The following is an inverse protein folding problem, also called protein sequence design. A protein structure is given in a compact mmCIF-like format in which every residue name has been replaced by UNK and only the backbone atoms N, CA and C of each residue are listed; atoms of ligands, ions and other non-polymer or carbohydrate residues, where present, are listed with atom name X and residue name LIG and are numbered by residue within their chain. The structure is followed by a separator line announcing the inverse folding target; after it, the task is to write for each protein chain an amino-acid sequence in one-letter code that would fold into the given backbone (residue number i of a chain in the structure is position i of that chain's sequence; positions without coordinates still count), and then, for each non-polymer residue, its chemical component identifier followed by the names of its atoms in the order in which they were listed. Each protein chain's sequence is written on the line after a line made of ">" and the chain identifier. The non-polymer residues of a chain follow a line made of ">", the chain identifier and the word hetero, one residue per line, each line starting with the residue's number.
data_IF_819375272263
#
_entry.id   IF_819375272263
#
_cell.length_a   1.000
_cell.length_b   1.000
_cell.length_c   1.000
_cell.angle_alpha   90.00
_cell.angle_beta   90.00
_cell.angle_gamma   90.00
#
_symmetry.space_group_name_H-M   'P 1'
#
loop_
_entity.id
_entity.type
_entity.pdbx_description
1 polymer ?
#
# COMPACT_ATOMS: atom_id res chain seq x y z
N UNK A 1 -8.92 -10.34 -23.88
CA UNK A 1 -8.36 -10.43 -23.12
C UNK A 1 -9.55 -10.35 -21.58
N UNK A 2 -9.82 -11.64 -21.24
CA UNK A 2 -10.46 -12.13 -20.26
C UNK A 2 -9.84 -11.36 -18.81
N UNK A 3 -10.38 -10.48 -18.10
CA UNK A 3 -10.00 -10.08 -16.41
C UNK A 3 -10.56 -10.65 -15.37
N UNK A 4 -9.78 -11.08 -14.55
CA UNK A 4 -9.82 -11.69 -12.90
C UNK A 4 -10.05 -11.20 -12.18
N UNK A 5 -11.00 -11.54 -10.92
CA UNK A 5 -11.50 -10.03 -9.75
C UNK A 5 -11.79 -11.18 -8.79
N UNK A 6 -11.38 -10.84 -7.53
CA UNK A 6 -11.25 -11.64 -6.26
C UNK A 6 -12.09 -10.68 -4.99
N UNK A 7 -13.20 -11.36 -4.95
CA UNK A 7 -14.43 -10.45 -3.99
C UNK A 7 -13.95 -11.30 -2.95
N UNK A 8 -13.61 -10.93 -1.71
CA UNK A 8 -13.30 -12.17 -0.17
C UNK A 8 -14.30 -11.66 0.97
N UNK A 9 -15.22 -10.73 0.55
CA UNK A 9 -16.18 -10.40 1.58
C UNK A 9 -17.19 -8.66 0.65
N UNK A 10 -18.19 -8.84 1.29
CA UNK A 10 -19.10 -7.77 1.25
C UNK A 10 -18.55 -5.98 1.46
N UNK A 11 -17.34 -5.99 2.11
CA UNK A 11 -16.67 -4.94 2.22
C UNK A 11 -15.72 -4.85 1.62
N UNK A 12 -14.43 -5.88 1.01
CA UNK A 12 -13.44 -5.86 0.72
C UNK A 12 -13.49 -6.64 -0.99
N UNK A 13 -13.07 -6.06 -1.86
CA UNK A 13 -12.93 -6.57 -3.20
C UNK A 13 -11.63 -5.96 -4.05
N UNK A 14 -10.43 -6.98 -4.04
CA UNK A 14 -9.09 -6.68 -4.18
C UNK A 14 -8.90 -7.40 -5.83
N UNK A 15 -9.27 -6.16 -6.58
CA UNK A 15 -9.06 -5.90 -8.06
C UNK A 15 -7.91 -5.92 -8.79
N UNK A 16 -7.94 -6.56 -9.92
CA UNK A 16 -6.87 -6.64 -10.92
C UNK A 16 -7.19 -5.99 -12.40
N UNK A 17 -6.61 -5.10 -12.91
CA UNK A 17 -6.32 -4.39 -14.28
C UNK A 17 -7.41 -3.43 -14.92
N UNK A 18 -7.38 -2.91 -16.05
CA UNK A 18 -7.11 -1.56 -16.51
C UNK A 18 -8.51 -0.98 -16.93
N UNK A 19 -8.62 0.27 -16.96
CA UNK A 19 -9.01 1.49 -17.71
C UNK A 19 -10.71 1.40 -17.26
N UNK A 20 -11.32 2.87 -16.71
CA UNK A 20 -12.16 3.48 -17.13
C UNK A 20 -13.34 3.34 -18.08
N UNK A 21 -14.24 2.75 -17.26
CA UNK A 21 -15.79 3.40 -17.27
C UNK A 21 -16.44 3.68 -16.18
N UNK A 22 -17.00 4.42 -15.61
CA UNK A 22 -17.59 4.74 -14.87
C UNK A 22 -19.32 5.17 -14.46
N UNK A 23 -20.17 3.63 -13.94
CA UNK A 23 -21.62 4.58 -13.87
C UNK A 23 -22.06 4.64 -12.64
N UNK A 24 -22.37 5.69 -12.08
CA UNK A 24 -22.83 5.10 -10.75
C UNK A 24 -24.39 5.00 -9.94
N UNK A 25 -24.23 4.18 -9.03
CA UNK A 25 -25.83 3.98 -9.53
C UNK A 25 -25.69 3.75 -7.56
N UNK A 26 -27.25 4.43 -7.32
CA UNK A 26 -27.60 4.09 -5.81
C UNK A 26 -28.39 3.53 -5.27
N UNK A 27 -27.63 2.10 -4.95
CA UNK A 27 -28.32 1.55 -3.71
C UNK A 27 -27.70 0.86 -2.80
N UNK A 28 -28.52 0.54 -1.48
CA UNK A 28 -27.99 0.31 -0.18
C UNK A 28 -27.77 -1.14 -0.22
N UNK A 29 -26.65 -2.01 -0.08
CA UNK A 29 -26.14 -2.90 0.20
C UNK A 29 -26.41 -3.56 1.42
N UNK A 30 -28.03 -3.74 2.08
CA UNK A 30 -28.28 -4.76 3.18
C UNK A 30 -27.72 -6.00 3.35
N UNK A 31 -27.39 -6.61 1.40
CA UNK A 31 -27.67 -8.17 1.80
C UNK A 31 -26.51 -8.39 0.65
N UNK A 32 -25.44 -9.36 0.93
CA UNK A 32 -24.63 -9.85 0.05
C UNK A 32 -25.10 -9.80 -1.52
N UNK A 33 -26.32 -11.03 -1.57
CA UNK A 33 -26.97 -11.00 -2.40
C UNK A 33 -26.83 -9.70 -3.66
N UNK A 34 -27.56 -8.50 -3.15
CA UNK A 34 -28.10 -7.35 -3.59
C UNK A 34 -26.77 -6.54 -4.45
N UNK A 35 -25.92 -7.01 -2.81
CA UNK A 35 -24.31 -6.50 -3.32
C UNK A 35 -23.50 -6.98 -4.44
N UNK A 36 -23.69 -8.42 -4.49
CA UNK A 36 -23.08 -8.70 -5.45
C UNK A 36 -23.88 -8.82 -7.31
N UNK A 37 -25.26 -8.63 -7.16
CA UNK A 37 -25.92 -8.01 -8.50
C UNK A 37 -25.39 -6.85 -8.54
N UNK A 38 -25.47 -5.71 -8.19
CA UNK A 38 -24.79 -4.36 -8.15
C UNK A 38 -23.88 -4.25 -8.56
N UNK A 39 -22.41 -5.23 -8.09
CA UNK A 39 -21.24 -5.68 -8.80
C UNK A 39 -21.40 -5.68 -10.06
N UNK A 40 -22.21 -7.33 -10.65
CA UNK A 40 -22.11 -7.93 -11.41
C UNK A 40 -22.77 -6.96 -12.84
N UNK A 41 -23.96 -6.37 -12.53
CA UNK A 41 -24.36 -5.31 -12.76
C UNK A 41 -23.09 -3.84 -13.24
N UNK A 42 -22.85 -3.74 -12.09
CA UNK A 42 -21.66 -2.62 -12.96
C UNK A 42 -20.85 -3.17 -14.02
N UNK A 43 -20.25 -4.14 -13.73
CA UNK A 43 -19.41 -5.08 -14.82
C UNK A 43 -19.47 -5.07 -16.10
N UNK A 44 -21.17 -4.51 -16.51
CA UNK A 44 -21.43 -5.07 -17.94
C UNK A 44 -21.57 -3.65 -18.44
N UNK A 45 -20.70 -3.97 -20.06
CA UNK A 45 -20.71 -2.89 -21.10
C UNK A 45 -22.00 -2.26 -21.87
N UNK A 46 -21.98 -1.17 -21.86
CA UNK A 46 -23.23 -0.44 -23.03
C UNK A 46 -23.79 -1.46 -23.33
N UNK A 47 -23.20 -2.63 -24.19
CA UNK A 47 -23.99 -3.80 -25.04
C UNK A 47 -24.33 -4.84 -24.09
N UNK A 48 -23.97 -4.68 -22.74
CA UNK A 48 -24.76 -5.56 -21.77
C UNK A 48 -23.88 -6.98 -22.10
N UNK A 49 -22.73 -6.85 -22.10
CA UNK A 49 -21.76 -7.94 -22.40
C UNK A 49 -20.91 -7.87 -20.58
N UNK A 50 -20.75 -8.97 -20.30
CA UNK A 50 -19.88 -9.32 -18.87
C UNK A 50 -18.17 -8.64 -18.81
N UNK A 51 -18.21 -7.44 -18.83
CA UNK A 51 -16.41 -7.06 -18.80
C UNK A 51 -15.53 -7.30 -18.14
N UNK A 52 -16.25 -7.80 -16.83
CA UNK A 52 -15.58 -8.67 -15.91
C UNK A 52 -15.79 -9.80 -15.61
N UNK A 53 -14.89 -10.69 -15.00
CA UNK A 53 -14.73 -11.98 -14.67
C UNK A 53 -14.65 -11.74 -12.93
N UNK A 54 -15.65 -11.49 -12.42
CA UNK A 54 -15.76 -11.33 -11.13
C UNK A 54 -16.23 -12.67 -10.10
N UNK A 55 -15.22 -13.26 -9.28
CA UNK A 55 -15.46 -14.23 -8.60
C UNK A 55 -15.61 -13.83 -7.39
N UNK A 56 -16.60 -14.07 -6.48
CA UNK A 56 -17.07 -14.26 -5.45
C UNK A 56 -16.92 -15.37 -4.97
N UNK A 57 -15.81 -15.11 -3.42
CA UNK A 57 -15.96 -16.45 -2.75
C UNK A 57 -17.25 -16.23 -1.70
N UNK A 58 -17.55 -17.55 -1.51
CA UNK A 58 -18.24 -17.55 0.10
C UNK A 58 -17.95 -16.75 1.29
N UNK A 59 -19.39 -15.74 1.72
CA UNK A 59 -19.06 -14.87 2.81
C UNK A 59 -18.11 -15.94 4.10
N UNK A 60 -17.53 -14.76 4.46
CA UNK A 60 -16.59 -16.04 5.57
C UNK A 60 -17.71 -15.06 6.65
N UNK A 61 -17.54 -16.24 7.50
CA UNK A 61 -18.69 -15.72 8.93
C UNK A 61 -17.89 -14.53 9.86
N UNK A 62 -17.10 -14.17 9.27
CA UNK A 62 -16.36 -13.16 10.60
C UNK A 62 -15.35 -12.42 9.63
N UNK A 63 -15.62 -10.98 8.99
CA UNK A 63 -15.28 -9.92 8.26
C UNK A 63 -14.15 -9.14 8.68
N UNK A 64 -14.20 -9.47 10.39
CA UNK A 64 -13.02 -8.95 10.58
C UNK A 64 -11.93 -9.73 10.68
N UNK A 65 -12.07 -10.81 11.26
CA UNK A 65 -10.96 -11.83 11.17
C UNK A 65 -10.47 -12.00 9.79
N UNK A 66 -11.04 -12.17 8.74
CA UNK A 66 -10.98 -11.71 7.18
C UNK A 66 -9.68 -10.80 6.94
N UNK A 67 -10.36 -9.38 7.36
CA UNK A 67 -9.61 -8.06 7.10
C UNK A 67 -8.58 -7.91 7.91
N UNK A 68 -7.91 -8.49 8.93
CA UNK A 68 -6.96 -8.53 9.58
C UNK A 68 -5.95 -9.27 8.90
N UNK A 69 -6.49 -10.71 8.82
CA UNK A 69 -6.00 -11.72 8.24
C UNK A 69 -5.22 -11.22 6.66
N UNK A 70 -5.76 -10.60 5.95
CA UNK A 70 -5.49 -10.16 4.27
C UNK A 70 -4.79 -9.07 4.77
N UNK A 71 -4.73 -7.95 6.05
CA UNK A 71 -4.06 -6.80 6.03
C UNK A 71 -2.64 -7.66 6.31
N UNK A 72 -2.65 -8.65 7.33
CA UNK A 72 -1.15 -8.82 7.77
C UNK A 72 -0.18 -9.63 6.09
N UNK A 73 -0.96 -10.04 5.03
CA UNK A 73 0.02 -10.32 3.78
C UNK A 73 -0.08 -9.33 3.12
N UNK A 74 -0.65 -8.28 3.33
CA UNK A 74 -0.28 -6.82 2.36
C UNK A 74 0.45 -6.20 2.71
N UNK A 75 0.36 -6.35 4.28
CA UNK A 75 1.71 -5.55 5.12
C UNK A 75 3.01 -6.22 5.36
N UNK A 76 3.22 -7.01 5.72
CA UNK A 76 4.39 -8.15 6.16
C UNK A 76 5.25 -8.45 4.58
N UNK A 77 6.33 -8.47 5.41
CA UNK A 77 7.75 -8.91 4.48
C UNK A 77 7.04 -10.81 4.04
N UNK A 78 7.51 -10.85 2.94
CA UNK A 78 6.52 -12.54 2.50
C UNK A 78 7.27 -13.26 3.23
N UNK A 79 8.69 -13.35 3.56
CA UNK A 79 9.55 -13.67 4.94
C UNK A 79 9.61 -13.01 6.38
N UNK A 80 8.86 -13.40 7.42
CA UNK A 80 9.19 -12.85 8.73
C UNK A 80 10.71 -13.13 9.20
N UNK A 81 10.82 -11.95 9.87
CA UNK A 81 12.39 -12.58 10.46
C UNK A 81 12.47 -13.16 11.67
N UNK A 82 10.92 -13.33 12.32
CA UNK A 82 10.47 -14.67 13.50
C UNK A 82 10.59 -16.14 13.15
N UNK A 83 10.80 -16.35 11.61
CA UNK A 83 10.63 -17.66 10.98
C UNK A 83 12.95 -17.95 11.12
N UNK A 84 13.34 -16.83 11.56
CA UNK A 84 14.87 -17.53 11.26
C UNK A 84 14.90 -18.21 12.66
N UNK A 85 15.40 -19.13 12.44
CA UNK A 85 15.64 -20.26 13.64
C UNK A 85 17.38 -20.63 13.91
N UNK A 86 18.07 -20.62 12.48
CA UNK A 86 19.76 -20.43 12.37
C UNK A 86 20.29 -19.67 11.60
N UNK A 87 21.34 -19.47 11.95
CA UNK A 87 22.34 -18.58 11.00
C UNK A 87 23.28 -18.91 11.11
N UNK A 88 23.90 -19.78 10.30
CA UNK A 88 25.56 -19.93 10.48
C UNK A 88 26.13 -19.50 9.57
N UNK A 89 26.19 -17.73 10.14
CA UNK A 89 27.41 -17.25 9.36
C UNK A 89 27.91 -16.83 8.10
N UNK A 90 27.61 -17.60 6.92
CA UNK A 90 28.06 -17.52 5.56
C UNK A 90 27.04 -18.72 4.50
N UNK A 91 26.86 -19.70 5.15
CA UNK A 91 26.82 -21.06 4.72
C UNK A 91 25.28 -21.46 4.55
N UNK A 92 24.38 -21.32 5.75
CA UNK A 92 23.26 -22.28 5.73
C UNK A 92 22.32 -21.38 6.74
N UNK A 93 21.03 -20.55 5.92
CA UNK A 93 19.93 -20.13 6.61
C UNK A 93 18.69 -21.70 7.62
N UNK A 94 18.28 -21.41 8.35
CA UNK A 94 17.22 -22.60 8.65
C UNK A 94 16.20 -21.26 9.02
N UNK A 95 15.02 -21.74 8.24
CA UNK A 95 13.52 -21.01 8.30
C UNK A 95 12.54 -21.82 9.05
N UNK A 96 11.95 -21.72 10.01
CA UNK A 96 11.08 -22.43 10.70
C UNK A 96 9.56 -21.70 9.97
N UNK A 97 8.85 -22.51 9.43
CA UNK A 97 7.28 -22.58 8.71
C UNK A 97 6.55 -23.11 9.22
N UNK A 98 5.25 -23.12 9.16
CA UNK A 98 4.13 -23.78 9.66
C UNK A 98 3.79 -24.25 8.40
N UNK A 99 3.76 -25.65 7.98
CA UNK A 99 3.30 -26.51 7.11
C UNK A 99 1.42 -26.71 6.92
N UNK A 100 0.73 -25.61 6.06
CA UNK A 100 -0.71 -26.27 6.51
C UNK A 100 -1.04 -27.33 5.96
N UNK A 101 -0.72 -28.19 4.75
CA UNK A 101 -0.71 -29.22 4.34
C UNK A 101 -0.53 -30.58 5.40
N UNK A 102 0.19 -30.70 6.18
CA UNK A 102 0.86 -31.52 7.13
C UNK A 102 0.44 -31.04 8.71
N UNK A 103 -0.09 -30.10 8.60
CA UNK A 103 -0.31 -29.50 9.88
C UNK A 103 1.23 -29.00 11.03
N UNK A 104 2.33 -29.46 10.82
CA UNK A 104 3.56 -29.42 11.47
C UNK A 104 4.36 -28.15 11.20
N UNK A 105 5.35 -27.86 11.96
CA UNK A 105 6.18 -26.71 11.70
C UNK A 105 7.48 -27.79 11.41
N UNK A 106 8.36 -27.17 9.61
CA UNK A 106 8.95 -27.89 9.25
C UNK A 106 10.29 -26.82 8.96
N UNK A 107 11.47 -27.43 9.55
CA UNK A 107 12.76 -25.89 8.77
C UNK A 107 12.74 -25.91 7.12
N UNK A 108 13.24 -25.38 6.72
CA UNK A 108 13.53 -25.03 5.99
C UNK A 108 15.35 -24.48 5.42
N UNK A 109 16.40 -25.42 5.09
CA UNK A 109 17.52 -24.88 5.21
C UNK A 109 17.34 -24.48 3.56
N UNK A 110 18.19 -23.49 3.41
CA UNK A 110 18.65 -22.59 2.27
C UNK A 110 20.15 -21.76 2.54
N UNK A 111 20.83 -21.38 1.31
CA UNK A 111 21.90 -20.29 1.44
C UNK A 111 21.63 -19.37 1.46
N UNK A 112 22.27 -18.59 1.19
CA UNK A 112 22.16 -16.73 1.26
C UNK A 112 21.80 -16.78 0.03
N UNK A 113 22.01 -16.98 -0.92
CA UNK A 113 21.69 -16.47 -2.28
C UNK A 113 20.42 -17.13 -2.78
N UNK A 114 19.64 -18.55 -2.48
CA UNK A 114 18.95 -18.70 -2.48
C UNK A 114 17.50 -17.95 -1.51
N UNK A 115 18.18 -17.67 -0.41
CA UNK A 115 17.07 -16.14 0.33
C UNK A 115 16.39 -15.14 -0.51
N UNK A 116 18.08 -14.45 -0.81
CA UNK A 116 18.13 -13.18 -1.74
C UNK A 116 17.34 -13.55 -2.75
N UNK A 117 17.40 -14.46 -3.42
CA UNK A 117 16.64 -14.74 -4.97
C UNK A 117 15.06 -15.04 -4.75
N UNK A 118 14.92 -15.51 -3.40
CA UNK A 118 13.26 -15.77 -2.82
C UNK A 118 12.49 -14.63 -2.40
N UNK A 119 13.65 -13.45 -2.12
CA UNK A 119 13.20 -12.45 -1.80
C UNK A 119 12.71 -11.13 -2.79
N UNK A 120 13.76 -11.11 -3.55
CA UNK A 120 13.90 -10.16 -4.86
C UNK A 120 12.36 -10.95 -5.42
N UNK A 121 12.12 -12.25 -5.95
CA UNK A 121 10.98 -12.41 -7.01
C UNK A 121 9.74 -12.13 -5.87
N UNK A 122 9.66 -11.30 -4.70
CA UNK A 122 8.59 -10.68 -4.22
C UNK A 122 8.41 -9.03 -4.51
N UNK A 123 9.77 -8.38 -4.71
CA UNK A 123 9.86 -7.24 -5.50
C UNK A 123 9.29 -6.73 -6.82
N UNK A 124 7.88 -6.15 -6.50
CA UNK A 124 7.25 -6.41 -7.99
C UNK A 124 8.05 -5.44 -8.78
N UNK A 125 8.18 -5.03 -10.23
CA UNK A 125 8.55 -4.22 -11.48
C UNK A 125 8.62 -2.62 -10.89
N UNK A 126 9.49 -1.82 -11.15
CA UNK A 126 9.26 -0.31 -11.38
C UNK A 126 7.58 -0.51 -12.21
N UNK A 127 6.83 0.56 -11.63
CA UNK A 127 5.64 0.93 -11.76
C UNK A 127 4.55 0.17 -11.51
N UNK A 128 4.93 -1.45 -10.88
CA UNK A 128 3.59 -2.20 -10.86
C UNK A 128 2.95 -1.78 -9.36
N UNK A 129 1.89 -1.63 -9.88
CA UNK A 129 0.52 -1.26 -8.37
C UNK A 129 0.27 -2.81 -7.79
N UNK A 130 0.95 -2.98 -6.30
CA UNK A 130 0.27 -4.36 -6.25
C UNK A 130 -0.86 -3.98 -5.45
N UNK A 131 -1.44 -3.07 -5.39
CA UNK A 131 -3.12 -2.54 -5.04
C UNK A 131 -3.63 -1.57 -6.09
N UNK A 132 -4.64 -1.88 -6.57
CA UNK A 132 -5.33 -0.95 -7.43
C UNK A 132 -6.76 -0.76 -6.49
N UNK A 133 -6.96 0.61 -6.61
CA UNK A 133 -8.18 1.19 -6.40
C UNK A 133 -9.58 0.94 -7.83
N UNK A 134 -10.64 0.69 -7.33
CA UNK A 134 -11.45 0.44 -8.38
C UNK A 134 -12.71 1.15 -7.87
N UNK A 135 -13.73 1.21 -8.73
CA UNK A 135 -14.96 1.95 -8.63
C UNK A 135 -15.10 2.96 -8.08
N UNK A 136 -15.86 3.00 -6.49
CA UNK A 136 -15.75 4.29 -5.75
C UNK A 136 -14.56 4.85 -4.91
N UNK A 137 -13.77 3.51 -5.23
CA UNK A 137 -12.34 3.62 -4.33
C UNK A 137 -10.80 4.19 -5.78
N UNK A 138 -11.74 4.39 -6.88
CA UNK A 138 -10.74 4.84 -7.87
C UNK A 138 -10.36 6.33 -7.24
N UNK A 139 -8.85 6.86 -7.79
CA UNK A 139 -8.50 8.08 -7.57
C UNK A 139 -9.08 8.86 -7.80
N UNK A 140 -9.82 8.78 -9.06
CA UNK A 140 -10.20 9.97 -9.88
C UNK A 140 -11.68 9.95 -9.18
N UNK A 141 -12.19 9.54 -8.34
CA UNK A 141 -13.93 9.75 -8.05
C UNK A 141 -13.77 9.34 -6.37
N UNK A 142 -13.15 8.98 -5.78
CA UNK A 142 -13.10 8.73 -4.71
C UNK A 142 -13.36 9.58 -3.54
N UNK A 143 -13.01 10.60 -4.04
CA UNK A 143 -13.21 12.12 -3.22
C UNK A 143 -15.01 12.38 -3.11
N UNK A 144 -15.85 11.98 -3.91
CA UNK A 144 -16.65 12.58 -4.19
C UNK A 144 -17.22 11.18 -3.70
N UNK A 145 -17.48 10.18 -4.22
CA UNK A 145 -18.37 8.70 -4.35
C UNK A 145 -18.25 8.13 -2.90
N UNK A 146 -17.01 8.33 -2.42
CA UNK A 146 -16.37 7.75 -1.11
C UNK A 146 -17.59 7.99 0.03
N UNK A 147 -17.85 9.42 -0.14
CA UNK A 147 -18.86 10.22 1.18
C UNK A 147 -20.12 9.57 0.77
N UNK A 148 -20.90 9.33 -0.15
CA UNK A 148 -22.09 8.80 -0.80
C UNK A 148 -22.25 7.29 -0.39
N UNK A 149 -21.25 6.55 -0.72
CA UNK A 149 -21.29 5.33 -0.07
C UNK A 149 -20.90 5.03 1.50
N UNK A 150 -20.42 5.88 2.44
CA UNK A 150 -20.52 6.34 3.94
C UNK A 150 -21.53 6.41 4.35
N UNK A 151 -22.49 7.06 3.96
CA UNK A 151 -23.68 7.34 3.56
C UNK A 151 -24.81 6.35 3.85
N UNK A 152 -24.81 5.80 2.65
CA UNK A 152 -25.53 4.56 2.21
C UNK A 152 -25.43 3.32 3.08
N UNK A 153 -23.99 3.39 3.55
CA UNK A 153 -23.99 2.15 4.46
C UNK A 153 -24.17 2.53 6.01
N UNK A 154 -24.29 3.72 6.55
CA UNK A 154 -24.89 4.18 7.90
C UNK A 154 -23.27 4.55 8.51
N UNK A 155 -22.27 4.71 7.83
CA UNK A 155 -20.81 5.02 8.67
C UNK A 155 -21.11 6.85 8.71
N UNK A 156 -20.41 6.79 10.13
CA UNK A 156 -20.51 8.26 10.82
C UNK A 156 -19.76 9.13 9.55
N UNK A 157 -20.00 10.29 9.90
CA UNK A 157 -19.12 11.13 9.28
C UNK A 157 -17.58 11.18 9.10
N UNK A 158 -17.16 10.87 7.93
CA UNK A 158 -15.35 11.01 8.03
C UNK A 158 -14.52 12.28 8.51
N UNK A 159 -13.96 12.35 9.96
CA UNK A 159 -13.32 13.31 10.77
C UNK A 159 -12.21 13.32 9.44
N UNK A 160 -11.79 14.43 8.57
CA UNK A 160 -10.64 14.64 7.88
C UNK A 160 -9.45 14.88 9.19
N UNK A 161 -8.39 13.83 9.61
CA UNK A 161 -7.38 14.51 10.26
C UNK A 161 -6.92 15.60 9.75
N UNK A 162 -6.62 16.79 10.96
CA UNK A 162 -5.94 18.07 10.81
C UNK A 162 -4.16 17.29 10.23
N UNK A 163 -4.26 18.01 9.16
CA UNK A 163 -2.30 18.14 8.75
C UNK A 163 -1.74 18.59 9.47
N UNK A 164 -0.99 17.45 10.06
CA UNK A 164 0.30 17.83 11.02
C UNK A 164 1.50 18.47 9.98
N UNK A 165 1.92 20.14 10.36
CA UNK A 165 2.86 20.83 9.38
C UNK A 165 4.23 20.18 9.89
N UNK A 166 5.38 19.95 9.07
CA UNK A 166 6.53 19.76 8.96
C UNK A 166 6.78 19.94 10.30
N UNK A 167 6.88 21.24 10.02
CA UNK A 167 7.79 21.94 11.70
C UNK A 167 7.46 21.18 12.78
N UNK A 168 6.09 20.87 13.19
CA UNK A 168 5.46 20.48 14.82
C UNK A 168 6.05 18.89 14.56
N UNK A 169 6.02 18.20 13.47
CA UNK A 169 6.76 16.77 13.50
C UNK A 169 8.32 16.72 13.85
N UNK A 170 9.08 17.77 12.91
CA UNK A 170 10.38 17.90 13.30
C UNK A 170 10.75 18.25 14.45
N UNK A 171 9.88 19.50 15.24
CA UNK A 171 10.42 19.71 16.36
C UNK A 171 10.14 18.47 17.57
N UNK A 172 8.99 17.96 17.42
CA UNK A 172 8.82 16.79 18.40
C UNK A 172 9.97 15.67 18.00
N UNK A 173 10.38 15.57 17.02
CA UNK A 173 11.45 14.23 16.59
C UNK A 173 12.62 14.82 16.78
N UNK A 174 13.33 16.19 16.89
CA UNK A 174 14.31 16.36 17.40
C UNK A 174 14.70 17.21 18.42
N UNK A 175 13.82 17.97 19.11
CA UNK A 175 13.55 18.71 20.28
C UNK A 175 13.63 20.00 19.79
N UNK A 176 14.04 20.39 18.57
CA UNK A 176 14.20 21.53 17.96
C UNK A 176 13.91 22.08 17.16
N UNK A 177 12.79 23.67 17.53
CA UNK A 177 12.24 24.41 16.52
C UNK A 177 13.30 24.39 15.04
N UNK A 178 12.69 24.14 13.91
CA UNK A 178 13.65 23.82 12.66
C UNK A 178 13.75 25.28 11.95
N UNK A 179 12.74 26.13 12.62
CA UNK A 179 12.41 27.75 12.50
C UNK A 179 13.28 28.66 13.14
N UNK A 180 13.99 28.33 14.78
CA UNK A 180 14.71 28.79 15.08
C UNK A 180 16.18 29.23 14.73
N UNK A 181 16.84 29.86 14.97
CA UNK A 181 18.11 30.05 14.29
C UNK A 181 19.26 29.49 15.69
N UNK A 182 20.09 28.57 15.08
CA UNK A 182 21.00 27.22 16.22
C UNK A 182 21.72 28.76 16.77
N UNK A 183 21.98 29.63 16.35
CA UNK A 183 22.96 30.71 16.88
C UNK A 183 22.51 31.48 18.21
N UNK A 184 21.01 32.25 17.33
CA UNK A 184 21.04 33.11 17.89
C UNK A 184 19.04 32.71 18.63
N UNK A 185 18.61 32.19 18.40
CA UNK A 185 17.19 31.72 18.91
C UNK A 185 16.48 31.96 18.08
N UNK A 186 16.61 33.06 17.35
CA UNK A 186 15.73 33.96 16.45
C UNK A 186 14.98 33.22 15.42
N UNK A 187 13.53 33.46 15.28
CA UNK A 187 13.07 33.11 14.54
C UNK A 187 13.65 33.05 13.11
N UNK A 188 13.61 32.50 12.21
CA UNK A 188 13.83 32.28 10.93
C UNK A 188 12.69 32.45 10.04
N UNK A 189 13.03 33.09 8.78
CA UNK A 189 12.14 33.27 7.84
C UNK A 189 12.19 32.83 6.69
N UNK A 190 11.24 32.57 5.69
CA UNK A 190 11.65 31.59 4.11
C UNK A 190 12.38 33.09 3.68
N UNK A 191 13.61 32.85 3.30
CA UNK A 191 14.62 34.09 1.92
C UNK A 191 14.20 33.65 1.20
N UNK A 192 14.53 32.30 0.31
CA UNK A 192 14.70 32.07 -0.92
C UNK A 192 15.16 30.42 -1.15
N UNK A 193 14.23 29.63 -1.92
CA UNK A 193 14.55 28.04 -2.35
C UNK A 193 15.58 28.27 -3.28
N UNK A 194 16.67 26.96 -2.99
CA UNK A 194 17.06 26.59 -3.73
C UNK A 194 17.29 25.37 -4.13
N UNK A 195 16.89 25.21 -5.65
CA UNK A 195 16.88 23.62 -5.84
C UNK A 195 17.91 22.96 -6.06
N UNK A 196 17.17 21.81 -5.55
CA UNK A 196 18.21 20.72 -5.06
C UNK A 196 18.81 20.02 -6.43
N UNK A 197 19.87 19.24 -6.59
CA UNK A 197 20.95 18.24 -7.75
C UNK A 197 19.64 17.29 -7.81
N UNK A 198 19.60 16.92 -9.25
CA UNK A 198 18.74 15.34 -9.85
C UNK A 198 19.07 14.64 -9.16
N UNK A 199 18.72 13.03 -8.89
CA UNK A 199 18.97 11.87 -8.09
C UNK A 199 20.65 11.66 -8.70
N UNK A 200 20.00 11.48 -10.22
CA UNK A 200 21.79 11.53 -11.11
C UNK A 200 22.85 11.92 -10.46
N UNK A 201 22.79 13.52 -10.52
CA UNK A 201 23.74 14.10 -9.86
C UNK A 201 24.10 14.15 -8.36
N UNK A 202 23.25 13.60 -7.90
CA UNK A 202 23.56 13.38 -6.06
C UNK A 202 24.34 12.01 -5.90
N UNK A 203 24.35 11.01 -7.07
CA UNK A 203 25.11 9.75 -7.28
C UNK A 203 26.58 10.21 -7.62
N UNK A 204 26.17 10.55 -8.57
CA UNK A 204 27.81 11.33 -9.24
C UNK A 204 28.44 12.00 -8.66
N UNK A 205 27.83 12.81 -7.28
CA UNK A 205 28.82 14.00 -6.48
C UNK A 205 28.69 13.05 -4.80
N UNK A 206 28.10 11.92 -4.38
CA UNK A 206 27.63 11.14 -3.19
C UNK A 206 29.26 11.03 -2.38
N UNK A 207 30.42 11.31 -3.34
CA UNK A 207 31.27 11.12 -2.18
C UNK A 207 31.74 12.92 -1.57
N UNK A 208 31.42 13.81 -2.46
CA UNK A 208 31.76 15.50 -1.95
C UNK A 208 30.46 15.63 -1.02
N UNK A 209 29.21 15.14 -1.02
CA UNK A 209 28.24 15.03 -0.30
C UNK A 209 28.42 14.12 1.06
N UNK A 210 29.33 13.13 1.25
CA UNK A 210 29.66 12.64 2.40
C UNK A 210 30.02 13.25 3.13
N UNK A 211 31.17 14.01 2.67
CA UNK A 211 32.34 14.57 3.13
C UNK A 211 31.45 16.28 3.74
N UNK A 212 30.32 16.46 3.34
CA UNK A 212 29.75 17.78 4.06
C UNK A 212 30.07 18.97 2.89
N UNK A 213 30.87 19.02 2.01
CA UNK A 213 30.99 19.45 1.48
C UNK A 213 30.05 20.35 0.89
N UNK A 214 30.18 21.84 0.62
CA UNK A 214 28.84 22.53 -0.36
C UNK A 214 29.09 22.38 -1.74
N UNK A 215 28.10 21.84 -2.42
CA UNK A 215 28.25 21.37 -3.96
C UNK A 215 27.14 22.51 -4.30
N UNK A 216 28.51 23.69 -5.16
CA UNK A 216 27.37 25.18 -5.58
C UNK A 216 26.81 24.07 -7.25
N UNK A 217 25.61 24.85 -7.20
CA UNK A 217 24.79 24.18 -8.06
C UNK A 217 25.40 25.12 -9.32
N UNK A 218 26.36 24.69 -10.30
CA UNK A 218 26.29 25.59 -11.80
C UNK A 218 25.21 24.99 -12.56
N UNK A 219 24.38 26.15 -12.60
CA UNK A 219 23.50 26.62 -13.65
C UNK A 219 22.64 28.00 -13.22
#
# INVERSE_FOLDING_TARGET
>A
MKQHAYCFSSLFCVFFIHNNHTKAVRSRPGDYDEWKRFILNAGKNEEGEDYWHVYFAKPTPNAEKTAKYLGRYLKKPPVSGARLEHYEGGSRITLRFFDHNTGHYKNLDLSQKELILRLIKQIPEKHFRMIRYFGFLANRVVGTLLDVVRKAVGQSDFKRKRSIPFSLLSQRFLGVDPFACILCGGRMRFSRFIKGLRIAQLVDKALEIARMRYVPFLG
#
